data_IF_630890968544
#
_entry.id   IF_630890968544
#
_cell.length_a   1.000
_cell.length_b   1.000
_cell.length_c   1.000
_cell.angle_alpha   90.00
_cell.angle_beta   90.00
_cell.angle_gamma   90.00
#
_symmetry.space_group_name_H-M   'P 1'
#
loop_
_entity.id
_entity.type
_entity.pdbx_description
1 polymer ?
#
# COMPACT_ATOMS: atom_id res chain seq x y z
N UNK A 1 -5.45 -4.35 -2.55
CA UNK A 1 -5.26 -5.87 -3.27
C UNK A 1 -4.79 -5.46 -4.29
N UNK A 2 -5.00 -4.58 -5.39
CA UNK A 2 -4.17 -4.29 -6.75
C UNK A 2 -2.67 -4.41 -6.83
N UNK A 3 -1.87 -4.07 -5.90
CA UNK A 3 -0.78 -3.84 -5.76
C UNK A 3 -0.13 -5.39 -5.99
N UNK A 4 -0.66 -5.86 -4.29
CA UNK A 4 -0.39 -7.70 -4.35
C UNK A 4 -0.65 -8.32 -6.28
N UNK A 5 -1.69 -7.89 -6.64
CA UNK A 5 -1.82 -8.99 -7.81
C UNK A 5 -0.88 -8.60 -8.82
N UNK A 6 -0.21 -7.04 -8.73
CA UNK A 6 0.40 -6.78 -9.38
C UNK A 6 1.91 -7.57 -9.35
N UNK A 7 2.22 -7.43 -8.38
CA UNK A 7 3.18 -8.63 -7.52
C UNK A 7 3.01 -10.20 -8.23
N UNK A 8 2.23 -10.35 -8.01
CA UNK A 8 1.94 -11.51 -8.16
C UNK A 8 2.15 -11.81 -9.65
N UNK A 9 1.60 -11.23 -10.76
CA UNK A 9 1.39 -11.31 -12.47
C UNK A 9 2.87 -11.10 -12.55
N UNK A 10 3.74 -10.00 -12.11
CA UNK A 10 5.34 -9.54 -12.16
C UNK A 10 5.79 -11.14 -11.99
N UNK A 11 5.75 -11.60 -10.99
CA UNK A 11 6.68 -12.74 -10.70
C UNK A 11 5.99 -13.74 -10.99
N UNK A 12 5.21 -14.13 -11.64
CA UNK A 12 4.67 -14.99 -13.14
C UNK A 12 5.01 -14.66 -14.20
N UNK A 13 5.16 -13.55 -14.49
CA UNK A 13 5.36 -13.09 -15.67
C UNK A 13 4.15 -13.16 -16.80
N UNK A 14 2.72 -13.37 -16.02
CA UNK A 14 2.07 -13.64 -16.90
C UNK A 14 0.52 -13.29 -15.51
N UNK A 15 -0.53 -12.39 -16.15
CA UNK A 15 -0.95 -11.86 -17.48
C UNK A 15 0.20 -10.24 -17.62
N UNK A 16 0.58 -9.67 -19.00
CA UNK A 16 0.60 -9.00 -18.90
C UNK A 16 -0.34 -7.67 -18.80
N UNK A 17 0.09 -7.28 -17.43
CA UNK A 17 -0.53 -5.62 -17.01
C UNK A 17 0.20 -4.44 -17.73
N UNK A 18 -0.85 -3.31 -18.47
CA UNK A 18 -0.42 -2.37 -18.89
C UNK A 18 -0.64 -1.16 -17.94
N UNK A 19 -0.93 -1.37 -16.91
CA UNK A 19 -1.39 0.09 -15.55
C UNK A 19 -1.83 -1.24 -14.58
N UNK A 20 -2.32 0.04 -13.51
CA UNK A 20 -2.84 -0.38 -12.09
C UNK A 20 -3.09 1.22 -11.56
N UNK A 21 -4.41 0.42 -11.06
CA UNK A 21 -5.00 2.09 -10.16
C UNK A 21 -5.15 1.58 -8.79
N UNK A 22 -4.88 2.78 -8.06
CA UNK A 22 -4.79 2.45 -7.00
C UNK A 22 -5.76 3.42 -5.83
N UNK A 23 -6.92 3.29 -5.25
CA UNK A 23 -7.48 3.77 -5.00
C UNK A 23 -7.52 3.80 -3.39
N UNK A 24 -7.33 5.31 -2.37
CA UNK A 24 -7.19 4.84 -1.31
C UNK A 24 -6.64 3.62 -0.43
N UNK A 25 -5.03 3.34 -1.21
CA UNK A 25 -4.67 2.17 -0.89
C UNK A 25 -3.97 1.58 0.47
N UNK A 26 -4.76 0.67 1.10
CA UNK A 26 -4.38 -0.07 2.05
C UNK A 26 -2.92 -0.85 1.76
N UNK A 27 -1.66 -0.32 2.49
CA UNK A 27 -0.34 -0.72 1.81
C UNK A 27 0.61 -1.52 2.87
N UNK A 28 0.79 -0.94 4.05
CA UNK A 28 1.23 -1.60 5.57
C UNK A 28 0.47 -1.66 6.88
N UNK A 29 0.28 -2.59 7.19
CA UNK A 29 -0.22 -3.27 8.36
C UNK A 29 0.30 -2.56 9.80
N UNK A 30 1.51 -2.00 9.46
CA UNK A 30 2.32 -1.40 10.78
C UNK A 30 1.37 -0.49 11.45
N UNK A 31 0.65 0.71 10.72
CA UNK A 31 -0.20 1.97 11.39
C UNK A 31 0.94 3.15 12.38
N UNK A 32 1.77 3.38 11.82
CA UNK A 32 2.82 4.05 11.96
C UNK A 32 3.32 5.58 11.61
N UNK A 33 2.58 5.88 10.24
CA UNK A 33 2.60 6.94 9.50
C UNK A 33 1.94 7.51 10.56
N UNK A 34 1.99 9.60 9.96
CA UNK A 34 1.79 10.45 10.92
C UNK A 34 -0.04 10.67 10.35
N UNK A 35 -0.34 10.11 9.33
CA UNK A 35 -1.66 10.59 8.78
C UNK A 35 -2.09 9.49 9.41
N UNK A 36 -2.11 8.08 9.68
CA UNK A 36 -2.80 7.29 11.17
C UNK A 36 -2.86 7.43 12.01
N UNK A 37 -1.97 8.27 12.62
CA UNK A 37 -2.16 9.12 13.75
C UNK A 37 -2.89 10.05 14.18
N UNK A 38 -3.16 10.91 13.00
CA UNK A 38 -3.88 12.24 12.94
C UNK A 38 -5.05 11.23 12.40
N UNK A 39 -5.69 10.58 11.86
CA UNK A 39 -7.46 10.17 11.89
C UNK A 39 -7.33 8.76 12.43
N UNK A 40 -7.14 9.02 13.88
CA UNK A 40 -6.98 7.85 14.60
C UNK A 40 -8.41 7.65 15.16
N UNK A 41 -9.41 8.29 15.54
CA UNK A 41 -10.78 7.82 15.92
C UNK A 41 -12.20 8.36 15.58
N UNK A 42 -11.71 9.84 14.47
CA UNK A 42 -12.85 10.55 13.87
C UNK A 42 -13.37 10.14 12.34
N UNK A 43 -12.68 9.02 11.56
CA UNK A 43 -13.13 9.17 10.36
C UNK A 43 -13.90 7.16 10.57
N UNK A 44 -14.82 7.11 9.33
CA UNK A 44 -14.50 5.91 9.10
C UNK A 44 -13.37 5.25 8.55
N UNK A 45 -12.64 5.75 8.41
CA UNK A 45 -11.31 4.83 7.66
C UNK A 45 -10.37 5.25 8.73
N UNK A 46 -10.41 4.75 10.14
CA UNK A 46 -9.65 5.45 11.44
C UNK A 46 -8.52 4.58 11.39
N UNK A 47 -7.49 4.87 11.93
CA UNK A 47 -6.42 3.79 12.60
C UNK A 47 -6.74 2.87 13.43
N UNK A 48 -7.69 2.79 14.03
CA UNK A 48 -7.90 1.68 14.89
C UNK A 48 -8.61 0.91 14.14
N UNK A 49 -9.84 1.41 12.77
CA UNK A 49 -10.59 0.41 11.84
C UNK A 49 -9.12 -0.45 10.90
N UNK A 50 -8.04 0.50 10.20
CA UNK A 50 -7.10 -0.30 9.70
C UNK A 50 -6.62 -0.92 10.72
N UNK A 51 -6.21 -0.91 11.46
CA UNK A 51 -5.57 -1.89 12.94
C UNK A 51 -6.33 -3.25 12.96
N UNK A 52 -7.78 -2.99 12.87
CA UNK A 52 -8.28 -4.32 13.36
C UNK A 52 -8.94 -5.04 11.70
N UNK A 53 -8.87 -4.36 10.86
CA UNK A 53 -8.78 -4.96 9.75
C UNK A 53 -7.30 -6.30 9.62
N UNK A 54 -6.10 -5.35 9.71
CA UNK A 54 -5.03 -6.06 9.40
C UNK A 54 -4.95 -7.12 10.21
N UNK A 55 -5.10 -6.70 11.90
CA UNK A 55 -5.36 -7.93 12.34
C UNK A 55 -6.18 -9.07 12.42
N UNK A 56 -7.36 -8.94 11.66
CA UNK A 56 -8.04 -10.12 11.13
C UNK A 56 -7.34 -11.06 10.46
N UNK A 57 -6.54 -10.16 9.10
CA UNK A 57 -5.87 -10.79 8.04
C UNK A 57 -4.58 -11.61 8.60
N UNK A 58 -4.02 -11.22 9.27
CA UNK A 58 -2.70 -11.63 9.68
C UNK A 58 -2.41 -11.83 10.99
N UNK A 59 -3.42 -11.67 12.01
CA UNK A 59 -3.42 -11.86 13.53
C UNK A 59 -1.51 -11.60 14.03
N UNK A 60 -1.03 -12.53 14.79
CA UNK A 60 -0.04 -12.35 15.89
C UNK A 60 1.21 -11.82 14.79
N UNK A 61 0.88 -12.30 13.14
CA UNK A 61 2.17 -12.05 12.42
C UNK A 61 2.06 -10.71 11.65
N UNK A 62 1.17 -9.99 12.06
CA UNK A 62 0.85 -8.15 11.50
C UNK A 62 2.04 -7.41 12.21
N UNK A 63 2.70 -8.02 13.83
CA UNK A 63 3.42 -7.19 14.24
C UNK A 63 5.07 -7.77 14.28
N UNK A 64 5.28 -8.75 13.54
CA UNK A 64 6.67 -9.66 12.54
C UNK A 64 7.26 -8.95 11.58
N UNK A 65 8.56 -8.74 11.37
CA UNK A 65 8.85 -8.55 10.06
C UNK A 65 8.36 -9.60 8.70
N UNK A 66 8.04 -10.86 9.30
CA UNK A 66 7.61 -11.84 8.52
C UNK A 66 6.55 -11.69 7.39
N UNK A 67 5.76 -10.58 7.89
CA UNK A 67 4.93 -10.67 6.60
C UNK A 67 5.51 -9.95 5.19
N UNK A 68 4.55 -10.71 4.25
CA UNK A 68 4.80 -11.17 3.18
C UNK A 68 4.78 -9.60 2.46
N UNK A 69 5.63 -9.10 1.77
CA UNK A 69 5.28 -8.12 0.21
C UNK A 69 4.00 -8.12 -0.39
N UNK A 70 3.66 -9.52 -0.63
CA UNK A 70 2.36 -9.69 -1.22
C UNK A 70 1.27 -9.43 -0.26
N UNK A 71 1.12 -9.18 1.07
CA UNK A 71 0.41 -9.09 1.69
C UNK A 71 0.15 -7.63 2.10
N UNK A 72 1.42 -7.09 2.51
CA UNK A 72 1.74 -5.68 3.25
C UNK A 72 2.60 -4.84 1.67
N UNK A 73 1.92 -4.32 0.36
CA UNK A 73 2.96 -3.84 -0.45
C UNK A 73 3.90 -2.64 -0.33
N UNK A 74 3.68 -2.26 1.12
CA UNK A 74 4.77 -1.37 0.79
C UNK A 74 5.93 -1.48 2.09
N UNK A 75 5.89 -2.58 2.27
CA UNK A 75 7.02 -3.30 2.31
C UNK A 75 8.14 -3.38 1.12
N UNK A 76 7.56 -4.15 0.06
CA UNK A 76 8.08 -4.44 -0.54
C UNK A 76 9.60 -3.17 -1.42
N UNK A 77 10.74 -3.73 -1.02
CA UNK A 77 11.94 -2.83 -1.18
C UNK A 77 12.34 -2.74 -3.24
N UNK A 78 12.02 -3.35 -3.78
CA UNK A 78 11.73 -3.64 -5.35
C UNK A 78 10.86 -3.35 -5.85
N UNK A 79 9.95 -2.31 -6.64
CA UNK A 79 9.33 -2.08 -7.44
C UNK A 79 9.68 -1.35 -8.66
N UNK A 80 10.72 -2.31 -9.07
CA UNK A 80 11.29 -2.37 -10.67
C UNK A 80 10.28 -2.69 -11.26
N UNK A 81 10.17 -2.96 -12.61
CA UNK A 81 9.49 -2.90 -13.66
C UNK A 81 7.94 -3.59 -13.75
N UNK A 82 7.13 -2.65 -12.76
CA UNK A 82 5.81 -2.76 -12.26
C UNK A 82 5.04 -1.60 -13.31
N UNK A 83 3.89 -2.32 -13.86
CA UNK A 83 3.14 -1.51 -14.73
C UNK A 83 3.26 0.15 -14.34
N UNK A 84 3.02 1.03 -15.10
CA UNK A 84 2.39 2.54 -14.54
C UNK A 84 1.36 2.57 -13.59
N UNK A 85 1.83 3.58 -12.84
CA UNK A 85 0.42 2.98 -11.62
C UNK A 85 -0.09 4.71 -11.03
N UNK A 86 -1.42 4.96 -11.29
CA UNK A 86 -2.20 5.83 -10.49
C UNK A 86 -2.78 5.90 -9.23
N UNK A 87 -2.32 6.43 -8.42
CA UNK A 87 -2.17 6.45 -7.20
C UNK A 87 -3.49 7.56 -6.68
N UNK A 88 -4.47 7.44 -5.90
CA UNK A 88 -5.49 8.32 -5.36
C UNK A 88 -5.44 8.40 -3.69
N UNK A 89 -5.44 9.39 -3.30
CA UNK A 89 -5.46 9.35 -1.33
C UNK A 89 -5.85 10.49 -0.90
N UNK A 90 -7.33 10.47 -0.12
CA UNK A 90 -7.48 12.26 0.50
C UNK A 90 -6.18 12.47 1.33
N UNK A 91 -6.41 13.88 1.37
CA UNK A 91 -5.57 14.64 2.33
C UNK A 91 -6.05 14.35 3.62
N UNK A 92 -7.12 14.18 4.19
CA UNK A 92 -7.69 13.11 5.62
C UNK A 92 -7.87 12.08 5.66
N UNK A 93 -7.36 11.05 4.86
CA UNK A 93 -6.93 9.85 4.94
C UNK A 93 -5.82 9.18 5.89
N UNK A 94 -6.25 7.78 6.53
CA UNK A 94 -5.40 7.49 7.16
C UNK A 94 -4.01 7.13 6.59
N UNK A 95 -4.35 6.62 4.92
CA UNK A 95 -3.47 5.85 4.09
C UNK A 95 -2.24 6.58 3.46
N UNK A 96 -2.86 8.23 3.54
CA UNK A 96 -2.12 9.28 3.08
C UNK A 96 -0.56 9.09 2.80
N UNK A 97 0.21 9.06 3.87
CA UNK A 97 1.66 8.97 4.27
C UNK A 97 2.26 7.62 3.60
N UNK A 98 1.35 6.33 3.60
CA UNK A 98 2.06 5.32 2.71
C UNK A 98 1.49 4.79 1.44
N UNK A 99 0.78 5.30 1.11
CA UNK A 99 0.62 6.01 -0.51
C UNK A 99 1.36 6.69 -0.89
N UNK A 100 1.89 7.89 -0.24
CA UNK A 100 3.03 8.88 -0.69
C UNK A 100 4.20 8.15 -1.01
N UNK A 101 4.81 7.45 0.13
CA UNK A 101 5.81 6.66 0.03
C UNK A 101 5.89 5.43 -0.60
N UNK A 102 4.86 4.70 -0.99
CA UNK A 102 4.80 3.83 -2.47
C UNK A 102 5.15 4.05 -3.24
N UNK A 103 4.27 5.60 -3.82
CA UNK A 103 4.48 6.37 -5.30
C UNK A 103 6.00 6.63 -5.28
N UNK A 104 6.88 7.40 -3.98
CA UNK A 104 8.16 7.56 -4.28
C UNK A 104 8.69 6.49 -4.20
N UNK A 105 8.79 5.20 -3.54
CA UNK A 105 9.33 3.99 -4.06
C UNK A 105 9.39 3.27 -5.21
N UNK A 106 8.34 3.40 -6.21
CA UNK A 106 8.13 2.91 -7.54
C UNK A 106 8.94 4.14 -8.14
N UNK A 107 9.11 5.28 -8.46
CA UNK A 107 9.76 6.15 -9.26
C UNK A 107 11.07 6.07 -8.03
N UNK A 108 11.54 5.69 -7.25
CA UNK A 108 12.88 5.17 -7.11
C UNK A 108 14.00 3.96 -7.45
N UNK A 109 12.43 3.30 -7.98
CA UNK A 109 12.95 2.26 -8.83
C UNK A 109 13.23 1.79 -10.14
N UNK A 110 12.52 2.92 -10.85
CA UNK A 110 12.47 3.41 -12.15
C UNK A 110 11.04 3.35 -12.58
N UNK A 111 10.01 2.73 -11.91
CA UNK A 111 8.73 2.62 -12.32
C UNK A 111 7.81 3.94 -12.25
N UNK A 112 7.03 4.37 -13.12
CA UNK A 112 6.14 4.81 -13.39
C UNK A 112 4.70 5.05 -12.71
N UNK A 113 4.48 6.40 -11.91
CA UNK A 113 3.49 6.48 -10.64
C UNK A 113 2.73 7.93 -10.92
N UNK A 114 1.45 8.05 -11.10
CA UNK A 114 0.97 9.58 -10.61
C UNK A 114 0.23 9.62 -9.09
N UNK A 115 0.38 10.85 -8.79
CA UNK A 115 -0.31 10.32 -7.13
C UNK A 115 -0.64 11.63 -7.01
N UNK A 116 -2.36 11.49 -6.56
CA UNK A 116 -3.03 12.28 -6.31
C UNK A 116 -3.66 12.58 -5.16
N UNK A 117 -3.51 13.56 -4.45
CA UNK A 117 -3.68 13.70 -2.84
C UNK A 117 -5.03 14.61 -2.71
#
# INVERSE_FOLDING_TARGET
MTAASVMVARNKQYPKLHAQMLLCPMLDGRVITISSKQSHTNTPCSGVFNATAWETVLGDRRRTPDVSELLAPARATNLSDHPPAIIDVGECEVFRDEAVAYASKMWECGSSAELYV
#
